data_IF_929212514641
#
_entry.id   IF_929212514641
#
_cell.length_a   1.000
_cell.length_b   1.000
_cell.length_c   1.000
_cell.angle_alpha   90.00
_cell.angle_beta   90.00
_cell.angle_gamma   90.00
#
_symmetry.space_group_name_H-M   'P 1'
#
loop_
_entity.id
_entity.type
_entity.pdbx_description
1 polymer ?
#
# COMPACT_ATOMS: atom_id res chain seq x y z
N UNK A 1 17.11 6.58 -11.81
CA UNK A 1 16.50 6.01 -10.35
C UNK A 1 16.26 4.82 -10.86
N UNK A 2 16.08 4.06 -9.83
CA UNK A 2 16.57 2.16 -9.68
C UNK A 2 15.28 1.84 -9.17
N UNK A 3 14.99 0.52 -10.15
CA UNK A 3 14.44 -0.40 -9.51
C UNK A 3 14.87 -1.79 -9.35
N UNK A 4 13.86 -2.52 -8.28
CA UNK A 4 13.60 -3.84 -8.04
C UNK A 4 13.18 -4.83 -9.63
N UNK A 5 13.27 -5.68 -10.15
CA UNK A 5 13.19 -6.25 -10.90
C UNK A 5 11.46 -6.51 -10.94
N UNK A 6 10.96 -7.10 -9.78
CA UNK A 6 9.25 -6.94 -9.70
C UNK A 6 9.01 -5.47 -9.75
N UNK A 7 9.52 -4.27 -9.91
CA UNK A 7 9.10 -3.39 -9.93
C UNK A 7 9.17 -2.58 -11.36
N UNK A 8 10.19 -3.53 -12.09
CA UNK A 8 10.66 -3.32 -13.60
C UNK A 8 9.34 -4.05 -14.32
N UNK A 9 9.21 -5.10 -13.64
CA UNK A 9 8.33 -6.07 -14.76
C UNK A 9 6.47 -5.28 -14.55
N UNK A 10 6.09 -4.68 -13.63
CA UNK A 10 5.13 -3.81 -13.52
C UNK A 10 5.42 -2.75 -14.13
N UNK A 11 6.66 -2.10 -13.91
CA UNK A 11 6.36 -0.32 -14.94
C UNK A 11 6.24 -1.15 -16.60
N UNK A 12 6.94 -2.55 -17.01
CA UNK A 12 6.99 -2.77 -18.22
C UNK A 12 5.09 -2.69 -18.58
N UNK A 13 4.49 -3.55 -17.77
CA UNK A 13 3.08 -3.73 -18.26
C UNK A 13 2.32 -2.22 -18.52
N UNK A 14 2.61 -1.37 -17.58
CA UNK A 14 1.94 -0.07 -17.33
C UNK A 14 2.68 0.50 -18.84
N UNK A 15 3.47 0.58 -19.45
CA UNK A 15 4.02 1.04 -20.44
C UNK A 15 3.62 0.71 -21.82
N UNK A 16 3.26 -1.12 -21.99
CA UNK A 16 2.81 -1.24 -22.82
C UNK A 16 0.93 -1.04 -22.90
N UNK A 17 0.53 -0.88 -21.57
CA UNK A 17 -0.85 -0.07 -21.47
C UNK A 17 -0.87 1.90 -22.04
N UNK A 18 0.46 1.60 -21.93
CA UNK A 18 0.68 3.51 -22.66
C UNK A 18 0.33 3.82 -21.30
N UNK A 19 0.85 4.08 -20.39
CA UNK A 19 1.15 4.46 -19.18
C UNK A 19 2.68 5.77 -19.26
N UNK A 20 2.83 6.79 -19.33
CA UNK A 20 4.20 7.37 -19.57
C UNK A 20 4.87 7.06 -18.24
N UNK A 21 5.54 6.66 -17.90
CA UNK A 21 6.49 6.16 -16.53
C UNK A 21 7.82 6.80 -16.95
N UNK A 22 8.53 7.75 -16.10
CA UNK A 22 9.81 8.10 -15.54
C UNK A 22 10.80 6.72 -16.65
N UNK A 23 11.79 7.50 -16.85
CA UNK A 23 13.22 6.30 -17.29
C UNK A 23 13.19 5.37 -16.15
N UNK A 24 13.35 4.51 -16.07
CA UNK A 24 14.46 2.90 -14.91
C UNK A 24 15.06 2.63 -15.30
N UNK A 25 16.06 1.91 -14.35
CA UNK A 25 16.99 1.46 -14.55
C UNK A 25 16.92 0.37 -13.60
N UNK A 26 17.05 -1.20 -13.90
CA UNK A 26 16.74 -1.97 -13.03
C UNK A 26 18.03 -2.52 -12.60
N UNK A 27 17.73 -2.96 -11.03
CA UNK A 27 18.92 -3.32 -10.07
C UNK A 27 19.37 -4.40 -10.75
N UNK A 28 20.70 -4.71 -11.01
CA UNK A 28 20.92 -6.34 -11.11
C UNK A 28 22.58 -6.56 -10.09
N UNK A 29 23.12 -7.74 -10.53
CA UNK A 29 24.43 -7.74 -9.71
C UNK A 29 25.28 -6.98 -10.29
N UNK A 30 25.24 -6.40 -11.42
CA UNK A 30 26.54 -5.45 -12.10
C UNK A 30 26.21 -4.33 -11.61
N UNK A 31 25.37 -3.56 -10.80
CA UNK A 31 25.22 -2.47 -10.70
C UNK A 31 26.11 -1.66 -9.66
N UNK A 32 26.57 -0.81 -10.14
CA UNK A 32 27.77 -0.46 -9.23
C UNK A 32 27.53 1.04 -8.54
N UNK A 33 26.57 0.45 -7.20
CA UNK A 33 26.53 0.98 -6.40
C UNK A 33 27.02 2.25 -5.34
N UNK A 34 28.36 2.14 -5.55
CA UNK A 34 29.12 2.94 -4.94
C UNK A 34 29.65 4.13 -6.07
N UNK A 35 28.95 3.96 -7.08
CA UNK A 35 28.88 5.16 -8.07
C UNK A 35 27.33 5.90 -7.87
N UNK A 36 26.55 5.74 -7.05
CA UNK A 36 25.05 5.69 -7.24
C UNK A 36 24.54 6.54 -5.63
N UNK A 37 25.98 7.35 -5.27
CA UNK A 37 25.31 8.34 -4.07
C UNK A 37 24.10 9.03 -4.31
N UNK A 38 23.22 9.23 -3.20
CA UNK A 38 21.74 10.06 -3.35
C UNK A 38 20.69 9.47 -4.36
N UNK A 39 21.02 8.14 -4.94
CA UNK A 39 19.98 7.54 -5.94
C UNK A 39 18.53 7.25 -5.18
N UNK A 40 17.90 7.35 -6.11
CA UNK A 40 16.19 6.53 -4.96
C UNK A 40 16.23 5.31 -6.06
N UNK A 41 16.21 4.25 -5.13
CA UNK A 41 15.60 2.78 -5.42
C UNK A 41 14.03 2.57 -4.96
N UNK A 42 13.38 1.90 -5.88
CA UNK A 42 12.15 1.36 -5.51
C UNK A 42 12.44 -0.23 -5.08
N UNK A 43 11.63 -0.64 -4.61
CA UNK A 43 11.39 -1.90 -4.19
C UNK A 43 10.28 -2.82 -3.77
N UNK A 44 9.62 -3.70 -3.71
CA UNK A 44 8.49 -4.49 -2.82
C UNK A 44 8.73 -4.46 -1.64
N UNK A 45 7.83 -4.29 -0.81
CA UNK A 45 7.94 -4.19 0.74
C UNK A 45 8.39 -5.72 1.33
N UNK A 46 8.68 -6.98 0.35
CA UNK A 46 8.94 -8.48 0.62
C UNK A 46 10.37 -8.37 0.42
N UNK A 47 11.11 -7.01 0.15
CA UNK A 47 12.62 -7.13 0.21
C UNK A 47 13.13 -6.44 0.99
N UNK A 48 12.36 -5.74 1.96
CA UNK A 48 12.94 -5.34 3.04
C UNK A 48 13.75 -6.00 3.95
N UNK A 49 14.95 -5.57 4.55
CA UNK A 49 15.63 -5.96 5.75
C UNK A 49 16.43 -7.48 4.73
N UNK A 50 16.45 -7.79 3.65
CA UNK A 50 16.83 -9.19 2.96
C UNK A 50 18.53 -8.43 2.53
N UNK A 51 19.24 -9.69 2.06
CA UNK A 51 20.36 -9.84 2.04
C UNK A 51 20.23 -9.00 0.35
N UNK A 52 19.24 -8.77 -0.52
CA UNK A 52 19.28 -7.75 -1.68
C UNK A 52 19.24 -6.60 -1.13
N UNK A 53 18.54 -5.73 -0.25
CA UNK A 53 18.22 -4.28 0.59
C UNK A 53 19.93 -4.47 0.95
N UNK A 54 20.67 -5.39 1.60
CA UNK A 54 22.01 -5.21 2.46
C UNK A 54 22.90 -4.86 1.14
N UNK A 55 22.80 -5.32 0.00
CA UNK A 55 24.01 -5.31 -1.02
C UNK A 55 23.94 -3.58 -1.44
N UNK A 56 23.05 -3.07 -0.97
CA UNK A 56 23.16 -1.48 -1.65
C UNK A 56 23.62 -1.06 -0.76
N UNK A 57 24.35 -1.56 0.03
CA UNK A 57 25.12 -0.69 1.13
C UNK A 57 24.60 0.34 2.15
N UNK A 58 25.24 1.31 2.83
CA UNK A 58 24.43 2.10 3.66
C UNK A 58 23.70 3.03 3.11
N UNK A 59 22.42 2.91 3.26
CA UNK A 59 21.12 3.35 2.74
C UNK A 59 20.10 4.12 3.77
N UNK A 60 19.50 4.69 3.73
CA UNK A 60 17.86 5.10 4.61
C UNK A 60 16.86 4.61 3.54
N UNK A 61 16.17 3.87 4.59
CA UNK A 61 14.69 3.26 4.36
C UNK A 61 13.79 4.37 4.49
N UNK A 62 12.61 3.44 3.44
CA UNK A 62 11.44 4.84 3.85
C UNK A 62 9.94 3.78 2.84
N UNK A 63 9.18 3.99 3.59
CA UNK A 63 7.77 3.16 3.04
C UNK A 63 6.55 4.16 2.70
N UNK A 64 6.18 3.87 1.67
CA UNK A 64 5.12 4.46 1.25
C UNK A 64 3.69 3.76 1.90
N UNK A 65 3.05 3.93 2.58
CA UNK A 65 1.26 2.99 2.68
C UNK A 65 0.69 3.87 3.36
N UNK A 66 -1.03 4.10 3.37
CA UNK A 66 -1.86 4.33 4.00
C UNK A 66 -1.55 4.14 5.56
N UNK A 67 -1.12 3.29 6.09
CA UNK A 67 -0.70 2.44 7.38
C UNK A 67 0.29 3.68 7.99
N UNK A 68 0.92 4.41 7.28
CA UNK A 68 2.27 5.29 7.76
C UNK A 68 1.04 5.83 8.50
N UNK A 69 0.02 6.42 8.58
CA UNK A 69 -0.90 7.24 9.14
C UNK A 69 -0.65 7.01 10.43
N UNK A 70 -0.76 5.37 11.11
CA UNK A 70 -0.84 4.98 12.11
C UNK A 70 0.30 4.68 13.22
N UNK A 71 0.39 5.83 14.10
CA UNK A 71 2.07 5.23 14.91
C UNK A 71 2.10 3.76 15.21
N UNK A 72 1.25 2.96 15.84
CA UNK A 72 1.24 1.45 16.00
C UNK A 72 2.45 1.14 14.43
N UNK A 73 1.47 1.02 13.21
CA UNK A 73 2.53 0.84 12.12
C UNK A 73 3.59 1.10 11.58
N UNK A 74 4.06 2.60 12.11
CA UNK A 74 5.02 3.18 12.21
C UNK A 74 6.04 2.35 12.50
N UNK A 75 6.06 2.26 13.82
CA UNK A 75 6.63 1.81 14.68
C UNK A 75 7.31 0.28 14.60
N UNK A 76 6.39 0.13 14.29
CA UNK A 76 6.60 -2.03 14.02
C UNK A 76 7.46 -1.85 12.52
N UNK A 77 7.24 -1.08 11.97
CA UNK A 77 8.05 -1.63 10.40
C UNK A 77 9.49 -0.97 10.48
N UNK A 78 9.63 -0.23 12.03
CA UNK A 78 11.15 0.06 11.87
C UNK A 78 11.73 1.12 10.52
N UNK A 79 11.20 1.84 9.86
CA UNK A 79 12.23 2.63 8.78
C UNK A 79 12.05 4.14 9.80
N UNK A 80 12.98 4.71 9.22
CA UNK A 80 13.91 5.63 8.69
C UNK A 80 12.63 6.77 8.90
N UNK A 81 12.12 6.71 7.47
CA UNK A 81 10.45 7.68 7.15
C UNK A 81 9.60 6.65 6.38
N UNK A 82 8.30 7.13 7.56
CA UNK A 82 6.86 6.71 6.53
C UNK A 82 6.16 7.99 5.53
N UNK A 83 5.30 7.50 4.74
CA UNK A 83 5.13 8.50 3.58
C UNK A 83 3.46 8.00 3.78
N UNK A 84 2.90 8.67 4.09
CA UNK A 84 0.89 8.53 3.90
C UNK A 84 0.44 8.47 2.69
N UNK A 85 0.31 6.93 2.02
CA UNK A 85 0.08 7.08 0.55
C UNK A 85 -1.26 5.85 0.28
N UNK A 86 -2.45 5.70 -0.02
CA UNK A 86 -3.04 5.54 -0.34
C UNK A 86 -4.19 4.92 -1.69
N UNK A 87 -4.71 4.20 -1.95
CA UNK A 87 -4.92 4.35 -3.40
C UNK A 87 -6.64 3.78 -2.75
N UNK A 88 -7.18 3.80 -1.51
CA UNK A 88 -7.93 3.34 -1.28
C UNK A 88 -8.79 4.98 -0.84
N UNK A 89 -10.16 4.90 -1.15
CA UNK A 89 -11.24 6.20 -1.14
C UNK A 89 -10.99 6.59 0.89
N UNK A 90 -11.33 7.69 0.76
CA UNK A 90 -11.60 8.66 2.15
C UNK A 90 -12.51 8.40 2.47
N UNK A 91 -13.08 8.59 3.56
CA UNK A 91 -14.15 8.77 4.07
C UNK A 91 -15.70 9.74 3.23
N UNK A 92 -14.91 10.84 2.77
CA UNK A 92 -15.75 11.53 1.87
C UNK A 92 -15.98 10.82 0.79
N UNK A 93 -14.67 10.78 -0.10
CA UNK A 93 -14.62 9.65 -1.49
C UNK A 93 -15.89 8.72 -1.17
N UNK A 94 -15.79 8.05 -0.10
CA UNK A 94 -16.39 7.35 -0.42
C UNK A 94 -17.90 7.08 0.07
N UNK A 95 -18.39 8.22 0.87
CA UNK A 95 -19.70 8.67 0.59
C UNK A 95 -19.91 9.60 -0.84
N UNK A 96 -19.22 10.22 -1.39
CA UNK A 96 -19.31 10.65 -2.69
C UNK A 96 -20.04 9.78 -3.74
N UNK A 97 -19.21 8.53 -3.68
CA UNK A 97 -19.47 7.65 -4.72
C UNK A 97 -20.67 6.93 -4.16
N UNK A 98 -20.77 6.64 -2.88
CA UNK A 98 -22.58 5.85 -2.62
C UNK A 98 -23.51 7.01 -3.40
N UNK A 99 -23.49 8.31 -2.92
CA UNK A 99 -24.81 9.39 -3.20
C UNK A 99 -24.27 9.11 -4.56
N UNK A 100 -23.65 9.20 -5.59
CA UNK A 100 -23.10 9.70 -6.79
C UNK A 100 -24.19 8.54 -7.34
N UNK A 101 -24.13 6.96 -6.95
CA UNK A 101 -23.90 5.74 -7.60
C UNK A 101 -25.77 5.83 -7.08
N UNK A 102 -26.85 6.91 -6.51
CA UNK A 102 -28.12 6.90 -6.40
C UNK A 102 -28.75 5.50 -5.82
N UNK A 103 -28.12 4.62 -5.44
CA UNK A 103 -28.25 3.21 -4.77
C UNK A 103 -28.99 3.55 -3.09
N UNK A 104 -30.34 3.12 -3.34
CA UNK A 104 -31.51 2.99 -2.31
C UNK A 104 -30.47 1.44 -1.09
N UNK A 105 -29.85 0.45 -1.80
CA UNK A 105 -29.24 -0.56 -0.77
C UNK A 105 -27.85 0.04 -1.18
N UNK A 106 -27.27 -0.15 0.33
CA UNK A 106 -25.55 -0.58 0.23
C UNK A 106 -25.47 -1.84 1.28
N UNK A 107 -24.40 -2.39 0.42
CA UNK A 107 -23.69 -3.55 0.87
C UNK A 107 -22.27 -3.06 0.82
N UNK A 108 -21.81 -2.95 2.49
CA UNK A 108 -20.39 -2.67 2.91
C UNK A 108 -20.18 -4.10 3.11
N UNK A 109 -17.96 -4.18 2.47
CA UNK A 109 -17.34 -5.46 2.78
C UNK A 109 -16.20 -4.23 2.42
N UNK A 110 -15.11 -5.01 3.40
CA UNK A 110 -13.91 -4.77 3.87
C UNK A 110 -13.62 -3.34 5.04
N UNK A 111 -13.03 -3.30 5.81
CA UNK A 111 -12.35 -2.47 6.44
C UNK A 111 -13.90 -2.10 7.63
N UNK A 112 -14.06 -1.61 8.33
CA UNK A 112 -14.65 -1.01 9.44
C UNK A 112 -16.04 -0.76 8.88
N UNK A 113 -16.99 -1.92 8.81
CA UNK A 113 -18.14 -2.35 7.98
C UNK A 113 -19.11 -1.52 9.24
N UNK A 114 -19.07 -1.56 9.99
CA UNK A 114 -20.06 -1.37 11.22
C UNK A 114 -20.49 0.15 11.33
N UNK A 115 -19.56 1.00 11.49
CA UNK A 115 -19.30 2.36 11.33
C UNK A 115 -19.88 3.24 10.22
N UNK A 116 -20.04 2.33 8.76
CA UNK A 116 -20.16 2.71 7.58
C UNK A 116 -21.53 2.60 7.10
N UNK A 117 -21.95 1.32 7.78
CA UNK A 117 -23.77 1.16 8.08
C UNK A 117 -24.44 1.40 9.00
N UNK A 118 -23.75 1.71 9.70
CA UNK A 118 -24.17 2.64 10.45
C UNK A 118 -25.06 4.37 10.03
N UNK A 119 -23.68 4.97 9.81
CA UNK A 119 -23.66 6.17 8.86
C UNK A 119 -24.98 5.95 8.13
N UNK A 120 -25.09 4.70 7.15
CA UNK A 120 -25.46 5.06 5.28
C UNK A 120 -27.11 4.74 6.34
N UNK A 121 -27.40 4.02 6.96
CA UNK A 121 -28.84 3.91 7.81
C UNK A 121 -29.40 4.93 8.45
N UNK A 122 -28.60 6.19 9.28
CA UNK A 122 -29.04 7.53 10.07
C UNK A 122 -29.45 8.00 8.55
N UNK A 123 -28.82 8.17 6.73
CA UNK A 123 -28.77 8.85 5.79
C UNK A 123 -30.25 8.00 5.48
N UNK A 124 -31.06 7.08 5.84
CA UNK A 124 -32.23 6.42 5.52
C UNK A 124 -32.08 5.90 4.35
N UNK A 125 -30.59 5.18 3.99
CA UNK A 125 -30.27 4.13 3.13
C UNK A 125 -30.66 2.53 3.83
N UNK A 126 -30.92 1.62 2.79
CA UNK A 126 -30.87 0.54 3.28
C UNK A 126 -29.49 -0.05 3.04
N UNK A 127 -28.55 -0.27 4.29
CA UNK A 127 -27.51 -0.71 4.74
C UNK A 127 -27.08 -1.71 5.21
N UNK A 128 -26.52 -2.84 4.74
CA UNK A 128 -26.03 -4.10 5.47
C UNK A 128 -24.05 -4.42 5.68
N UNK A 129 -23.86 -4.67 5.92
CA UNK A 129 -22.38 -5.53 6.04
C UNK A 129 -22.86 -7.19 5.00
N UNK A 130 -21.76 -7.18 4.37
CA UNK A 130 -21.31 -8.26 3.75
C UNK A 130 -20.76 -9.56 4.50
N UNK A 131 -21.13 -10.45 5.16
CA UNK A 131 -20.85 -11.67 6.26
C UNK A 131 -19.66 -12.48 4.70
N UNK A 132 -18.75 -12.27 5.00
CA UNK A 132 -17.48 -13.32 4.34
C UNK A 132 -16.78 -13.77 5.34
N UNK A 133 -16.37 -15.49 4.89
CA UNK A 133 -15.71 -16.03 5.29
C UNK A 133 -14.23 -15.79 5.63
N UNK A 134 -14.01 -14.51 5.27
CA UNK A 134 -12.58 -13.86 5.12
C UNK A 134 -12.58 -12.60 6.49
N UNK A 135 -13.22 -12.42 7.03
CA UNK A 135 -13.01 -11.67 8.24
C UNK A 135 -11.86 -10.96 9.17
N UNK A 136 -10.84 -12.14 8.60
CA UNK A 136 -9.91 -11.95 9.99
C UNK A 136 -8.41 -11.73 9.25
N UNK A 137 -8.70 -10.47 7.66
CA UNK A 137 -6.99 -10.67 7.54
C UNK A 137 -7.08 -9.11 8.16
N UNK A 138 -7.36 -8.66 8.95
CA UNK A 138 -6.94 -7.26 9.93
C UNK A 138 -6.33 -8.47 10.88
N UNK A 139 -4.94 -8.35 10.79
CA UNK A 139 -3.96 -8.40 11.46
C UNK A 139 -2.98 -10.31 11.49
N UNK A 140 -2.29 -10.07 10.42
CA UNK A 140 -1.19 -10.52 10.74
C UNK A 140 -0.17 -10.46 11.49
N UNK A 141 -0.68 -10.72 12.82
CA UNK A 141 0.44 -11.21 14.27
C UNK A 141 1.42 -11.97 13.28
N UNK A 142 2.64 -11.23 13.75
CA UNK A 142 4.02 -12.13 13.54
C UNK A 142 3.77 -13.22 14.68
N UNK A 143 3.94 -13.66 14.76
CA UNK A 143 4.30 -15.07 16.29
C UNK A 143 5.44 -14.59 16.91
N UNK A 144 4.90 -14.33 18.10
CA UNK A 144 5.65 -14.23 19.59
C UNK A 144 6.71 -15.75 19.50
N UNK A 145 7.77 -15.57 19.38
CA UNK A 145 9.09 -16.98 19.89
C UNK A 145 8.86 -17.37 20.66
N UNK A 146 8.21 -18.66 21.45
CA UNK A 146 8.48 -18.92 23.01
C UNK A 146 9.99 -19.54 23.86
#
# INVERSE_FOLDING_TARGET
MLVHAAVARLNAAYRDAGVALPATETVTSCTAFKTLRGALVIAPPAVQGSRWAKALGPHSDAFASGWMRLRGARRRRGVDRGFVFSDHADWPGLLSAVRETGAQRVIVTHGDEGTLVRYLTELGLQADAFATEYGDETHGGIEDPA
#
